data_IF_216999693603
#
_entry.id   IF_216999693603
#
_cell.length_a   1.000
_cell.length_b   1.000
_cell.length_c   1.000
_cell.angle_alpha   90.00
_cell.angle_beta   90.00
_cell.angle_gamma   90.00
#
_symmetry.space_group_name_H-M   'P 1'
#
loop_
_entity.id
_entity.type
_entity.pdbx_description
1 polymer ?
#
# COMPACT_ATOMS: atom_id res chain seq x y z
N UNK A 1 35.19 -33.38 54.06
CA UNK A 1 34.10 -34.83 54.06
C UNK A 1 33.30 -34.44 53.10
N UNK A 2 33.76 -34.26 51.60
CA UNK A 2 33.61 -35.46 51.06
C UNK A 2 32.45 -37.07 51.14
N UNK A 3 31.32 -36.67 50.23
CA UNK A 3 31.14 -38.29 49.18
C UNK A 3 29.84 -37.19 48.95
N UNK A 4 29.26 -37.14 47.28
CA UNK A 4 29.96 -38.35 46.51
C UNK A 4 28.64 -38.39 45.45
N UNK A 5 29.00 -37.76 43.97
CA UNK A 5 27.85 -38.24 43.22
C UNK A 5 28.50 -39.68 42.60
N UNK A 6 27.85 -40.56 42.18
CA UNK A 6 27.93 -40.66 40.49
C UNK A 6 26.39 -41.11 39.85
N UNK A 7 26.47 -41.66 38.30
CA UNK A 7 25.40 -41.83 37.67
C UNK A 7 24.65 -42.60 37.02
N UNK A 8 23.91 -42.59 36.39
CA UNK A 8 23.39 -43.49 35.42
C UNK A 8 22.76 -43.32 34.25
N UNK A 9 22.90 -43.95 33.36
CA UNK A 9 22.07 -43.68 31.79
C UNK A 9 21.08 -44.02 31.14
N UNK A 10 20.30 -43.42 30.40
CA UNK A 10 20.23 -44.07 28.98
C UNK A 10 18.89 -45.05 29.03
N UNK A 11 17.62 -44.36 28.07
CA UNK A 11 16.91 -44.92 27.12
C UNK A 11 16.12 -44.65 26.66
N UNK A 12 15.96 -43.56 25.46
CA UNK A 12 16.44 -44.22 24.09
C UNK A 12 14.99 -45.33 24.03
N UNK A 13 14.08 -44.60 23.82
CA UNK A 13 12.46 -45.06 22.61
C UNK A 13 11.89 -43.57 21.73
N UNK A 14 12.36 -43.51 20.81
CA UNK A 14 11.77 -43.74 19.67
C UNK A 14 9.24 -43.43 19.76
N UNK A 15 9.73 -42.19 19.12
CA UNK A 15 8.66 -41.89 18.93
C UNK A 15 8.49 -40.97 17.69
N UNK A 16 9.11 -41.83 16.76
CA UNK A 16 8.79 -41.37 15.46
C UNK A 16 6.98 -40.95 14.68
N UNK A 17 7.33 -40.36 13.81
CA UNK A 17 6.22 -39.66 12.81
C UNK A 17 4.66 -39.29 13.32
N UNK A 18 4.79 -37.86 12.82
CA UNK A 18 3.73 -37.32 12.54
C UNK A 18 4.29 -36.26 11.46
N UNK A 19 4.98 -36.24 10.32
CA UNK A 19 4.37 -35.68 9.11
C UNK A 19 3.33 -34.80 8.57
N UNK A 20 3.18 -34.53 10.01
CA UNK A 20 2.12 -33.31 8.57
C UNK A 20 2.28 -32.21 7.83
N UNK A 21 2.61 -32.31 6.58
CA UNK A 21 2.68 -31.06 5.83
C UNK A 21 2.63 -29.54 6.01
N UNK A 22 2.86 -29.22 6.88
CA UNK A 22 2.54 -27.68 6.22
C UNK A 22 2.63 -27.61 4.59
N UNK A 23 1.84 -27.90 4.02
CA UNK A 23 1.17 -26.96 3.13
C UNK A 23 1.13 -25.88 3.43
N UNK A 24 1.90 -24.86 3.36
CA UNK A 24 1.53 -23.26 3.13
C UNK A 24 0.63 -23.37 1.89
N UNK A 25 -0.74 -23.55 2.14
CA UNK A 25 -1.15 -22.68 0.67
C UNK A 25 -1.06 -21.75 1.42
N UNK A 26 -0.68 -20.50 1.06
CA UNK A 26 -0.89 -19.14 0.95
C UNK A 26 -2.53 -19.17 0.51
N UNK A 27 -3.42 -18.53 1.67
CA UNK A 27 -4.38 -18.36 1.14
C UNK A 27 -4.55 -17.02 -0.04
N UNK A 28 -5.71 -17.87 -0.59
CA UNK A 28 -5.69 -16.56 -2.38
C UNK A 28 -6.01 -15.76 -2.04
N UNK A 29 -4.58 -14.42 -2.17
CA UNK A 29 -4.73 -12.89 -1.99
C UNK A 29 -6.67 -13.00 -1.91
N UNK A 30 -6.79 -12.36 -0.24
CA UNK A 30 -8.42 -12.12 -0.16
C UNK A 30 -8.63 -11.09 -1.82
N UNK A 31 -9.76 -11.56 -2.18
CA UNK A 31 -10.18 -10.64 -2.83
C UNK A 31 -10.62 -9.05 -2.54
N UNK A 32 -9.97 -7.90 -1.91
CA UNK A 32 -10.31 -6.86 -1.70
C UNK A 32 -11.31 -6.56 -2.79
N UNK A 33 -12.42 -6.21 -2.21
CA UNK A 33 -13.54 -5.95 -3.00
C UNK A 33 -13.05 -4.34 -3.36
N UNK A 34 -12.80 -4.33 -5.00
CA UNK A 34 -12.07 -2.57 -5.47
C UNK A 34 -12.57 -1.72 -4.48
N UNK A 35 -11.94 -0.59 -4.23
CA UNK A 35 -12.25 0.28 -3.47
C UNK A 35 -12.84 1.05 -4.84
N UNK A 36 -13.00 0.86 -5.96
CA UNK A 36 -13.74 1.39 -6.90
C UNK A 36 -14.74 0.14 -7.26
N UNK A 37 -15.84 0.26 -6.97
CA UNK A 37 -16.66 -1.07 -7.57
C UNK A 37 -16.92 -0.97 -8.86
N UNK A 38 -16.83 -2.43 -9.05
CA UNK A 38 -17.41 -2.92 -10.16
C UNK A 38 -16.07 -2.35 -11.22
N UNK A 39 -14.84 -1.85 -10.95
CA UNK A 39 -13.88 -1.93 -12.13
C UNK A 39 -13.20 -3.28 -11.85
N UNK A 40 -12.69 -3.55 -13.38
CA UNK A 40 -12.09 -4.65 -14.34
C UNK A 40 -11.02 -4.27 -14.53
N UNK A 41 -9.32 -4.34 -14.41
CA UNK A 41 -8.32 -3.88 -15.15
C UNK A 41 -8.34 -4.67 -17.02
N UNK A 42 -8.23 -3.97 -17.60
CA UNK A 42 -8.11 -4.40 -19.23
C UNK A 42 -7.09 -5.44 -19.27
N UNK A 43 -7.63 -6.40 -20.48
CA UNK A 43 -6.58 -7.44 -20.75
C UNK A 43 -4.83 -6.59 -20.65
N UNK A 44 -3.94 -6.88 -20.03
CA UNK A 44 -2.62 -6.57 -20.37
C UNK A 44 -2.51 -5.15 -19.50
N UNK A 45 -3.18 -4.36 -18.78
CA UNK A 45 -3.39 -3.38 -17.86
C UNK A 45 -1.88 -3.78 -16.66
N UNK A 46 -1.22 -2.79 -16.73
CA UNK A 46 -0.02 -2.96 -15.15
C UNK A 46 -0.96 -3.32 -14.29
N UNK A 47 0.41 -3.95 -13.23
CA UNK A 47 -0.71 -4.48 -11.98
C UNK A 47 -0.70 -3.41 -11.21
N UNK A 48 -0.36 -2.47 -11.22
CA UNK A 48 -0.65 -1.21 -10.57
C UNK A 48 -2.33 -0.82 -10.44
N UNK A 49 -2.50 -1.09 -12.08
CA UNK A 49 -4.21 -0.27 -12.00
C UNK A 49 -4.97 -1.25 -11.29
N UNK A 50 -4.60 -2.39 -10.62
CA UNK A 50 -5.79 -3.77 -9.95
C UNK A 50 -5.29 -2.97 -8.45
N UNK A 51 -4.53 -2.47 -8.03
CA UNK A 51 -3.81 -2.29 -6.81
C UNK A 51 -4.05 -0.71 -6.37
N UNK A 52 -4.24 0.21 -7.63
CA UNK A 52 -4.58 1.20 -7.30
C UNK A 52 -6.10 1.67 -7.08
N UNK A 53 -6.80 0.57 -7.52
CA UNK A 53 -8.24 0.15 -7.82
C UNK A 53 -8.76 -0.32 -6.39
N UNK A 54 -7.86 -1.04 -5.41
CA UNK A 54 -8.25 -1.89 -4.36
C UNK A 54 -7.74 -0.98 -3.43
N UNK A 55 -7.05 0.22 -3.28
CA UNK A 55 -6.55 1.62 -2.53
C UNK A 55 -7.99 2.45 -1.94
N UNK A 56 -8.09 2.13 -0.62
CA UNK A 56 -8.76 2.74 -0.15
C UNK A 56 -8.61 4.19 0.46
N UNK A 57 -7.12 4.67 0.52
CA UNK A 57 -6.75 5.30 0.91
C UNK A 57 -6.50 6.66 -0.23
N UNK A 58 -6.16 6.01 -1.00
CA UNK A 58 -6.11 6.82 -2.51
C UNK A 58 -7.06 7.20 -3.18
N UNK A 59 -8.61 6.81 -2.91
CA UNK A 59 -9.42 7.46 -3.02
C UNK A 59 -9.98 8.67 -2.42
N UNK A 60 -9.23 8.20 -0.72
CA UNK A 60 -10.01 9.30 -0.04
C UNK A 60 -9.27 10.88 -0.06
N UNK A 61 -8.34 10.48 -0.86
CA UNK A 61 -7.27 12.21 -0.84
C UNK A 61 -8.14 13.04 -1.55
N UNK A 62 -8.73 13.18 -2.38
CA UNK A 62 -9.31 14.68 -2.37
C UNK A 62 -10.63 15.09 -1.37
N UNK A 63 -11.02 13.99 -0.94
CA UNK A 63 -11.56 14.76 -0.10
C UNK A 63 -11.04 14.94 1.46
N UNK A 64 -9.85 14.33 1.48
CA UNK A 64 -8.92 14.39 3.12
C UNK A 64 -8.11 16.15 2.95
N UNK A 65 -7.82 16.35 1.50
CA UNK A 65 -7.01 17.73 1.05
C UNK A 65 -8.26 18.97 1.28
N UNK A 66 -9.15 18.45 1.04
CA UNK A 66 -10.67 19.82 1.00
C UNK A 66 -10.61 20.17 2.27
N UNK A 67 -10.84 18.55 3.45
CA UNK A 67 -11.08 19.10 4.87
C UNK A 67 -10.04 19.83 5.43
N UNK A 68 -8.48 19.31 4.80
CA UNK A 68 -7.31 20.31 5.21
C UNK A 68 -7.21 21.54 4.96
N UNK A 69 -7.91 22.21 3.66
CA UNK A 69 -7.45 23.27 2.77
C UNK A 69 -8.74 24.19 3.95
N UNK A 70 -9.93 23.58 4.25
CA UNK A 70 -11.12 24.02 5.03
C UNK A 70 -10.86 24.28 6.31
N UNK A 71 -9.70 23.99 7.08
CA UNK A 71 -9.39 24.00 8.32
C UNK A 71 -10.29 23.31 9.35
N UNK A 72 -10.59 22.01 8.52
CA UNK A 72 -11.79 21.31 9.49
C UNK A 72 -11.50 19.69 9.11
N UNK A 73 -11.66 19.27 10.60
CA UNK A 73 -10.84 17.70 10.75
C UNK A 73 -9.83 17.67 10.59
N UNK A 74 -8.74 18.60 10.99
CA UNK A 74 -7.20 18.76 10.53
C UNK A 74 -6.50 17.49 10.79
N UNK A 75 -6.67 16.82 12.13
CA UNK A 75 -5.60 15.98 12.41
C UNK A 75 -6.41 14.79 11.54
N UNK A 76 -7.53 14.44 11.70
CA UNK A 76 -7.70 13.12 10.95
C UNK A 76 -7.80 13.59 9.55
N UNK A 77 -8.04 14.58 8.51
CA UNK A 77 -7.52 14.83 7.00
C UNK A 77 -5.79 14.33 7.04
N UNK A 78 -5.00 15.18 7.74
CA UNK A 78 -3.50 14.48 8.09
C UNK A 78 -3.24 13.26 8.41
N UNK A 79 -4.03 12.34 9.10
CA UNK A 79 -4.02 11.22 9.21
C UNK A 79 -4.23 10.34 7.83
N UNK A 80 -5.31 10.79 6.87
CA UNK A 80 -5.78 10.07 6.02
C UNK A 80 -4.73 9.84 5.02
N UNK A 81 -4.41 11.40 4.82
CA UNK A 81 -3.06 11.74 3.50
C UNK A 81 -2.19 10.85 3.77
N UNK A 82 -1.53 11.03 5.36
CA UNK A 82 -0.29 10.00 5.45
C UNK A 82 -0.32 8.50 5.35
N UNK A 83 -1.79 8.22 5.55
CA UNK A 83 -1.90 6.99 5.02
C UNK A 83 -2.35 6.60 3.91
N UNK A 84 -2.75 7.25 2.87
CA UNK A 84 -2.34 7.17 1.39
C UNK A 84 -1.15 6.91 1.18
N UNK A 85 -0.38 8.49 1.92
CA UNK A 85 1.43 8.31 0.89
C UNK A 85 1.82 7.18 1.67
N UNK A 86 1.54 6.27 2.70
CA UNK A 86 2.28 4.68 2.60
C UNK A 86 1.65 3.69 2.07
N UNK A 87 0.68 3.81 1.59
CA UNK A 87 -0.32 3.00 0.42
C UNK A 87 0.81 2.90 -0.69
N UNK A 88 0.40 4.21 -1.44
CA UNK A 88 0.97 4.45 -2.67
C UNK A 88 2.49 4.06 -2.87
N UNK A 89 3.38 4.43 -1.76
CA UNK A 89 5.07 4.43 -1.49
C UNK A 89 5.21 2.42 -1.03
N UNK A 90 3.96 1.78 -1.07
CA UNK A 90 4.09 0.29 -1.01
C UNK A 90 3.79 -0.22 -2.44
N UNK A 91 2.64 0.18 -3.17
CA UNK A 91 1.94 -0.28 -4.05
C UNK A 91 3.55 0.31 -5.04
N UNK A 92 4.03 1.67 -5.56
CA UNK A 92 5.37 1.46 -6.07
C UNK A 92 6.84 0.64 -5.71
N UNK A 93 6.83 0.29 -4.49
CA UNK A 93 8.04 -0.21 -4.65
C UNK A 93 7.70 -1.63 -4.64
N UNK A 94 6.74 -1.86 -4.99
CA UNK A 94 6.12 -3.50 -5.18
C UNK A 94 6.28 -3.60 -6.89
N UNK A 95 5.95 -2.47 -7.74
CA UNK A 95 6.25 -2.69 -9.01
C UNK A 95 7.98 -3.11 -9.91
N UNK A 96 8.16 -4.07 -10.86
CA UNK A 96 9.26 -4.38 -11.44
C UNK A 96 9.21 -2.60 -11.97
N UNK A 97 10.96 -2.76 -12.27
CA UNK A 97 11.59 -1.98 -13.02
C UNK A 97 11.45 -2.13 -14.25
N UNK A 98 10.97 -0.92 -14.66
CA UNK A 98 10.47 -1.00 -16.56
C UNK A 98 9.06 -0.93 -16.39
N UNK A 99 8.09 -1.54 -15.66
CA UNK A 99 6.98 -1.63 -15.76
C UNK A 99 6.58 -0.58 -15.55
N UNK A 100 5.70 0.36 -16.68
CA UNK A 100 4.76 1.63 -16.52
C UNK A 100 5.46 2.68 -15.45
N UNK A 101 6.48 3.04 -16.35
CA UNK A 101 7.26 3.94 -15.89
C UNK A 101 6.25 5.48 -15.64
N UNK A 102 6.29 5.76 -16.65
CA UNK A 102 5.65 7.27 -16.80
C UNK A 102 4.21 6.50 -15.38
N UNK A 103 4.01 6.23 -14.92
CA UNK A 103 2.58 5.82 -13.97
C UNK A 103 3.50 5.90 -12.49
N UNK A 104 4.50 5.18 -12.68
CA UNK A 104 5.26 5.15 -11.54
C UNK A 104 5.37 6.52 -11.21
N UNK A 105 6.66 7.21 -12.34
CA UNK A 105 6.40 8.61 -12.01
C UNK A 105 5.88 9.76 -11.68
N UNK A 106 4.39 9.19 -11.96
CA UNK A 106 3.11 9.98 -11.66
C UNK A 106 2.79 9.99 -10.13
N UNK A 107 2.85 8.48 -9.78
CA UNK A 107 2.32 8.31 -8.35
C UNK A 107 3.51 8.80 -7.59
N UNK A 108 4.76 8.87 -7.59
CA UNK A 108 6.06 9.16 -6.94
C UNK A 108 5.83 10.78 -6.78
N UNK A 109 5.29 11.64 -7.74
CA UNK A 109 5.30 13.12 -7.57
C UNK A 109 4.00 13.10 -6.43
N UNK A 110 3.02 12.62 -6.70
CA UNK A 110 2.04 12.25 -5.80
C UNK A 110 2.47 11.76 -4.50
N UNK A 111 3.04 11.24 -4.35
CA UNK A 111 3.96 10.83 -3.09
C UNK A 111 4.43 11.71 -2.25
N UNK A 112 5.31 12.72 -3.31
CA UNK A 112 5.73 13.94 -2.80
C UNK A 112 5.13 14.82 -2.42
N UNK A 113 4.37 15.24 -3.29
CA UNK A 113 3.43 16.42 -3.04
C UNK A 113 2.53 16.39 -1.55
N UNK A 114 2.00 14.75 -1.19
CA UNK A 114 1.72 14.48 -0.47
C UNK A 114 2.79 14.62 1.29
N UNK A 115 3.57 14.53 1.17
CA UNK A 115 4.92 15.08 1.99
C UNK A 115 4.33 16.56 2.09
N UNK A 116 4.76 17.69 1.40
CA UNK A 116 4.77 18.95 1.70
C UNK A 116 3.46 19.60 1.96
N UNK A 117 2.02 18.75 1.80
CA UNK A 117 0.75 19.02 2.66
C UNK A 117 0.71 18.49 4.07
N UNK A 118 1.89 17.59 4.14
CA UNK A 118 1.59 16.57 5.90
C UNK A 118 2.23 17.79 6.90
N UNK A 119 3.41 18.68 5.74
CA UNK A 119 4.24 19.56 6.95
C UNK A 119 3.18 20.82 7.75
N UNK A 120 3.67 21.80 8.22
CA UNK A 120 3.09 22.71 8.69
C UNK A 120 3.74 23.92 9.06
N UNK A 121 3.19 24.94 8.25
CA UNK A 121 2.23 25.51 7.78
C UNK A 121 1.52 24.59 6.54
N UNK A 122 0.24 24.42 5.95
CA UNK A 122 0.04 24.17 4.70
C UNK A 122 0.05 25.20 4.24
N UNK A 123 1.21 24.97 3.17
CA UNK A 123 1.29 26.35 1.95
C UNK A 123 0.50 26.27 0.81
N UNK A 124 -0.05 27.47 -0.20
CA UNK A 124 -0.58 27.32 -1.16
C UNK A 124 0.01 25.96 -2.04
N UNK A 125 1.66 26.45 -2.23
CA UNK A 125 2.13 25.81 -3.19
C UNK A 125 2.50 24.16 -2.61
N UNK A 126 1.95 23.77 -1.60
CA UNK A 126 2.11 22.09 -1.28
C UNK A 126 0.86 21.85 -2.29
N UNK A 127 -0.50 22.58 -1.75
CA UNK A 127 -1.71 22.43 -2.35
C UNK A 127 -1.81 22.04 -3.68
N UNK A 128 -1.35 23.20 -4.28
CA UNK A 128 -1.47 23.26 -5.99
C UNK A 128 -0.26 22.03 -6.28
N UNK A 129 0.56 21.36 -5.99
CA UNK A 129 1.80 20.52 -5.97
C UNK A 129 0.55 18.99 -5.69
N UNK A 130 -0.47 19.10 -4.83
CA UNK A 130 -0.75 18.09 -4.80
C UNK A 130 -2.09 17.65 -5.73
N UNK A 131 -3.06 18.79 -5.80
CA UNK A 131 -3.62 18.93 -7.16
C UNK A 131 -3.01 18.52 -8.61
N UNK A 132 -2.03 19.41 -9.08
CA UNK A 132 -1.32 19.36 -10.27
C UNK A 132 -1.07 17.63 -10.35
N UNK A 133 -0.54 17.09 -9.22
CA UNK A 133 0.12 15.74 -9.49
C UNK A 133 -1.13 14.50 -9.23
N UNK A 134 -2.34 15.11 -8.80
CA UNK A 134 -3.20 13.95 -8.89
C UNK A 134 -4.08 14.01 -10.35
N UNK A 135 -3.97 15.27 -11.25
CA UNK A 135 -4.44 15.45 -12.10
C UNK A 135 -3.59 14.55 -13.34
N UNK A 136 -2.26 14.63 -12.97
CA UNK A 136 -1.23 14.09 -13.83
C UNK A 136 -1.36 12.62 -13.82
N UNK A 137 -1.51 12.05 -12.67
CA UNK A 137 -1.80 10.56 -12.34
C UNK A 137 -2.54 10.38 -13.20
N UNK A 138 -3.76 11.02 -12.92
CA UNK A 138 -5.21 10.57 -13.56
C UNK A 138 -5.32 10.30 -14.98
N UNK A 139 -4.50 11.42 -15.83
CA UNK A 139 -3.95 11.20 -16.95
C UNK A 139 -2.98 10.29 -17.52
N UNK A 140 -2.69 9.67 -16.59
CA UNK A 140 -1.62 8.34 -16.90
C UNK A 140 -2.77 7.12 -16.79
N UNK A 141 -3.49 7.47 -15.57
CA UNK A 141 -4.12 6.32 -15.59
C UNK A 141 -4.95 6.07 -16.34
N UNK A 142 -5.93 6.60 -17.25
CA UNK A 142 -6.91 6.56 -17.85
C UNK A 142 -6.66 5.56 -19.44
N UNK A 143 -5.34 6.18 -19.90
CA UNK A 143 -5.05 5.06 -20.61
C UNK A 143 -4.65 3.73 -20.76
N UNK A 144 -4.39 3.52 -19.40
CA UNK A 144 -3.10 2.50 -19.22
C UNK A 144 -4.17 1.44 -18.11
N UNK A 145 -4.91 2.19 -17.44
CA UNK A 145 -6.45 1.14 -16.95
C UNK A 145 -7.21 1.23 -17.08
N UNK A 146 -7.87 2.17 -18.14
CA UNK A 146 -9.22 2.30 -18.38
C UNK A 146 -10.10 2.23 -17.61
N UNK A 147 -9.60 3.36 -16.03
CA UNK A 147 -10.62 4.03 -15.32
C UNK A 147 -10.99 5.01 -15.80
N UNK A 148 -12.99 5.11 -15.41
CA UNK A 148 -13.89 5.94 -15.86
C UNK A 148 -13.04 7.43 -15.79
N UNK A 149 -13.56 8.48 -16.22
CA UNK A 149 -13.45 10.00 -16.15
C UNK A 149 -14.34 10.31 -15.60
#
# INVERSE_FOLDING_TARGET
>A
MITGRPPIPGLLVFLLAATTACSSSAPPPAETAAAVPGYTSPPGAPDICARLAGSTHFVGIPQAAGRLAAGTQVVEARTALAAARRELRAIVAELPDGEAAELRGATEAVVAALLGVLDEPLTQQAREALLDGMDDLVAELEPACGFPA
#
